data_IF_606187160954
#
_entry.id   IF_606187160954
#
_cell.length_a   1.000
_cell.length_b   1.000
_cell.length_c   1.000
_cell.angle_alpha   90.00
_cell.angle_beta   90.00
_cell.angle_gamma   90.00
#
_symmetry.space_group_name_H-M   'P 1'
#
loop_
_entity.id
_entity.type
_entity.pdbx_description
1 polymer ?
#
# COMPACT_ATOMS: atom_id res chain seq x y z
N UNK A 1 -47.40 -21.63 42.42
CA UNK A 1 -46.81 -21.28 40.86
C UNK A 1 -47.45 -22.74 40.44
N UNK A 2 -48.22 -23.26 39.71
CA UNK A 2 -49.02 -24.07 39.39
C UNK A 2 -48.21 -25.24 38.28
N UNK A 3 -48.39 -26.24 38.43
CA UNK A 3 -47.89 -27.51 36.54
C UNK A 3 -48.72 -27.00 35.77
N UNK A 4 -49.30 -26.23 35.57
CA UNK A 4 -50.16 -25.74 34.35
C UNK A 4 -49.77 -24.40 34.18
N UNK A 5 -49.37 -23.67 34.52
CA UNK A 5 -48.29 -22.51 34.56
C UNK A 5 -47.45 -23.00 33.55
N UNK A 6 -46.68 -23.74 34.46
CA UNK A 6 -45.36 -24.45 34.16
C UNK A 6 -45.34 -24.82 32.41
N UNK A 7 -46.63 -25.73 32.10
CA UNK A 7 -46.62 -26.28 31.02
C UNK A 7 -47.04 -24.94 30.04
N UNK A 8 -47.75 -24.07 30.52
CA UNK A 8 -47.85 -22.92 28.95
C UNK A 8 -47.02 -21.96 28.66
N UNK A 9 -45.72 -21.63 29.84
CA UNK A 9 -44.79 -21.33 29.67
C UNK A 9 -43.91 -22.02 28.92
N UNK A 10 -43.25 -23.08 28.95
CA UNK A 10 -42.54 -24.10 27.91
C UNK A 10 -43.29 -24.18 26.75
N UNK A 11 -44.29 -24.08 26.82
CA UNK A 11 -44.85 -24.49 25.50
C UNK A 11 -44.87 -22.87 24.75
N UNK A 12 -45.00 -22.08 25.27
CA UNK A 12 -45.26 -20.69 25.05
C UNK A 12 -43.93 -20.11 24.37
N UNK A 13 -42.41 -20.79 25.14
CA UNK A 13 -41.10 -20.49 24.73
C UNK A 13 -41.12 -21.64 23.36
N UNK A 14 -41.19 -22.89 23.64
CA UNK A 14 -41.04 -23.38 22.58
C UNK A 14 -41.68 -23.12 21.00
N UNK A 15 -42.98 -22.41 21.26
CA UNK A 15 -43.32 -22.09 19.83
C UNK A 15 -43.34 -20.89 19.71
N UNK A 16 -42.51 -20.14 20.44
CA UNK A 16 -42.07 -18.60 20.07
C UNK A 16 -40.78 -18.65 19.23
N UNK A 17 -40.26 -19.62 18.80
CA UNK A 17 -39.33 -20.02 17.76
C UNK A 17 -38.13 -18.33 17.88
N UNK A 18 -37.57 -17.82 18.70
CA UNK A 18 -37.25 -16.84 18.67
C UNK A 18 -35.60 -17.41 18.84
N UNK A 19 -34.55 -17.16 18.20
CA UNK A 19 -33.40 -17.20 18.71
C UNK A 19 -32.68 -16.96 19.76
N UNK A 20 -31.88 -17.62 20.56
CA UNK A 20 -31.56 -17.33 22.23
C UNK A 20 -30.88 -16.33 21.62
N UNK A 21 -30.48 -15.24 22.91
CA UNK A 21 -29.70 -14.01 22.54
C UNK A 21 -27.80 -14.44 22.05
N UNK A 22 -27.57 -15.65 22.36
CA UNK A 22 -26.27 -16.13 21.99
C UNK A 22 -26.26 -16.10 20.48
N UNK A 23 -27.72 -17.09 19.90
CA UNK A 23 -27.60 -17.45 18.21
C UNK A 23 -27.64 -15.73 17.92
N UNK A 24 -28.60 -14.79 18.55
CA UNK A 24 -28.57 -13.32 17.77
C UNK A 24 -27.37 -12.47 17.51
N UNK A 25 -26.44 -12.92 18.61
CA UNK A 25 -24.88 -12.45 18.88
C UNK A 25 -24.22 -12.87 17.80
N UNK A 26 -24.07 -14.75 17.83
CA UNK A 26 -23.67 -15.15 16.57
C UNK A 26 -23.73 -14.25 15.45
N UNK A 27 -25.32 -14.46 14.90
CA UNK A 27 -26.03 -14.41 13.82
C UNK A 27 -25.63 -12.80 13.08
N UNK A 28 -25.60 -11.74 14.10
CA UNK A 28 -24.56 -10.38 13.79
C UNK A 28 -23.18 -10.37 13.83
N UNK A 29 -22.77 -11.04 14.21
CA UNK A 29 -21.09 -11.23 14.28
C UNK A 29 -20.88 -11.85 12.47
N UNK A 30 -21.70 -12.34 12.33
CA UNK A 30 -21.24 -13.79 10.83
C UNK A 30 -22.05 -12.00 9.58
N UNK A 31 -22.96 -11.53 10.08
CA UNK A 31 -23.72 -10.48 8.44
C UNK A 31 -21.96 -9.34 8.84
N UNK A 32 -21.81 -8.87 10.09
CA UNK A 32 -19.87 -8.41 10.01
C UNK A 32 -19.14 -8.80 9.03
N UNK A 33 -18.57 -10.22 9.72
CA UNK A 33 -17.73 -10.83 8.95
C UNK A 33 -18.10 -11.16 7.64
N UNK A 34 -18.88 -10.78 7.12
CA UNK A 34 -19.84 -11.46 6.06
C UNK A 34 -19.05 -10.23 4.81
N UNK A 35 -19.59 -8.89 5.60
CA UNK A 35 -19.14 -7.39 4.77
C UNK A 35 -18.00 -7.01 4.66
N UNK A 36 -17.03 -7.46 5.59
CA UNK A 36 -15.93 -7.74 5.73
C UNK A 36 -14.97 -8.06 5.35
N UNK A 37 -15.50 -9.54 4.83
CA UNK A 37 -14.49 -10.36 3.71
C UNK A 37 -15.11 -9.66 2.00
N UNK A 38 -16.42 -9.41 1.61
CA UNK A 38 -16.53 -9.33 0.60
C UNK A 38 -15.80 -7.19 0.25
N UNK A 39 -15.75 -6.52 1.59
CA UNK A 39 -14.80 -5.51 1.26
C UNK A 39 -13.57 -5.71 1.32
N UNK A 40 -12.75 -6.59 1.89
CA UNK A 40 -11.35 -7.18 1.76
C UNK A 40 -11.50 -7.83 0.60
N UNK A 41 -12.33 -8.51 -0.29
CA UNK A 41 -11.98 -8.69 -1.71
C UNK A 41 -12.28 -8.12 -2.33
N UNK A 42 -12.49 -7.04 -2.24
CA UNK A 42 -12.74 -6.09 -3.29
C UNK A 42 -11.79 -4.80 -3.05
N UNK A 43 -11.12 -4.56 -1.79
CA UNK A 43 -10.00 -4.15 -1.67
C UNK A 43 -8.47 -4.63 -2.19
N UNK A 44 -8.34 -6.26 -2.15
CA UNK A 44 -7.28 -6.88 -3.29
C UNK A 44 -7.89 -6.59 -4.93
N UNK A 45 -8.86 -7.00 -5.39
CA UNK A 45 -9.42 -6.66 -6.58
C UNK A 45 -8.95 -5.18 -6.84
N UNK A 46 -9.00 -4.20 -6.25
CA UNK A 46 -9.07 -2.75 -7.09
C UNK A 46 -7.07 -2.65 -6.75
N UNK A 47 -6.54 -3.44 -5.56
CA UNK A 47 -4.75 -3.33 -5.26
C UNK A 47 -4.36 -4.04 -6.60
N UNK A 48 -4.54 -5.03 -6.91
CA UNK A 48 -4.14 -5.93 -8.05
C UNK A 48 -4.44 -4.62 -9.66
N UNK A 49 -5.43 -4.30 -9.68
CA UNK A 49 -5.69 -3.58 -10.82
C UNK A 49 -4.39 -2.44 -10.84
N UNK A 50 -4.73 -1.76 -10.17
CA UNK A 50 -3.59 -0.54 -9.55
C UNK A 50 -2.08 -0.81 -9.81
N UNK A 51 -1.55 -2.65 -9.69
CA UNK A 51 -0.48 -2.68 -9.69
C UNK A 51 0.05 -2.54 -11.28
N UNK A 52 -0.81 -3.42 -11.72
CA UNK A 52 -0.95 -3.87 -13.20
C UNK A 52 -1.02 -2.30 -13.87
N UNK A 53 -1.99 -1.73 -13.43
CA UNK A 53 -1.81 -0.18 -14.27
C UNK A 53 -0.36 0.50 -14.15
N UNK A 54 -0.12 0.09 -12.79
CA UNK A 54 1.22 0.86 -12.52
C UNK A 54 2.43 0.17 -13.46
N UNK A 55 2.49 -1.28 -13.46
CA UNK A 55 3.38 -1.73 -14.00
C UNK A 55 3.36 -1.29 -15.77
N UNK A 56 2.20 -1.33 -16.38
CA UNK A 56 1.67 -0.55 -17.41
C UNK A 56 2.72 1.03 -18.06
N UNK A 57 2.10 2.05 -17.03
CA UNK A 57 2.63 2.98 -17.16
C UNK A 57 4.22 3.39 -16.99
N UNK A 58 5.15 2.26 -16.06
CA UNK A 58 6.47 2.34 -15.68
C UNK A 58 7.25 1.94 -17.38
N UNK A 59 6.23 0.90 -18.06
CA UNK A 59 6.95 0.30 -19.57
C UNK A 59 6.61 1.42 -20.25
N UNK A 60 5.42 2.02 -20.29
CA UNK A 60 5.41 3.47 -21.34
C UNK A 60 6.16 4.62 -20.98
N UNK A 61 6.59 5.03 -19.97
CA UNK A 61 7.61 5.66 -19.25
C UNK A 61 8.99 4.96 -20.01
N UNK A 62 9.55 4.41 -19.32
CA UNK A 62 10.90 3.49 -19.98
C UNK A 62 10.58 3.58 -21.65
N UNK A 63 10.00 3.84 -22.29
CA UNK A 63 9.67 3.84 -23.96
C UNK A 63 9.85 5.47 -24.24
N UNK A 64 8.98 5.87 -23.59
CA UNK A 64 9.17 7.56 -23.74
C UNK A 64 10.04 8.48 -23.56
N UNK A 65 11.29 7.79 -22.11
CA UNK A 65 12.39 7.66 -22.25
C UNK A 65 13.56 8.10 -23.23
N UNK A 66 13.17 6.39 -23.91
CA UNK A 66 13.73 5.72 -24.60
C UNK A 66 13.89 6.99 -25.98
N UNK A 67 12.46 7.21 -26.35
CA UNK A 67 11.88 8.40 -27.73
C UNK A 67 13.10 9.29 -27.49
N UNK A 68 12.86 9.63 -26.46
CA UNK A 68 13.64 11.38 -25.67
C UNK A 68 15.24 11.33 -26.02
N UNK A 69 15.35 10.24 -25.48
CA UNK A 69 17.06 9.99 -25.75
C UNK A 69 17.28 9.75 -27.24
N UNK A 70 16.63 9.23 -28.38
CA UNK A 70 16.70 8.92 -29.43
C UNK A 70 16.89 10.55 -30.20
N UNK A 71 15.80 11.29 -29.87
CA UNK A 71 15.63 12.53 -30.51
C UNK A 71 16.51 13.88 -29.76
N UNK A 72 16.77 13.63 -28.80
CA UNK A 72 18.35 14.27 -28.16
C UNK A 72 19.69 14.03 -29.70
N UNK A 73 19.83 12.82 -30.19
CA UNK A 73 20.90 12.15 -30.51
C UNK A 73 20.36 13.02 -31.70
N UNK A 74 19.95 12.58 -32.33
CA UNK A 74 19.56 13.54 -33.70
C UNK A 74 19.57 14.69 -33.87
N UNK A 75 19.25 15.10 -32.47
CA UNK A 75 19.11 17.24 -32.55
C UNK A 75 20.52 17.39 -32.33
N UNK A 76 21.21 16.64 -31.59
CA UNK A 76 22.72 16.88 -31.43
C UNK A 76 23.66 16.68 -32.75
N UNK A 77 23.08 15.73 -33.50
CA UNK A 77 24.00 15.31 -34.39
C UNK A 77 23.34 15.93 -35.75
N UNK A 78 22.20 16.64 -35.66
CA UNK A 78 21.71 17.71 -36.70
C UNK A 78 22.32 19.23 -36.35
N UNK A 79 21.93 19.50 -35.30
CA UNK A 79 22.92 20.90 -34.21
C UNK A 79 24.26 21.01 -35.29
N UNK A 80 25.48 20.09 -34.16
CA UNK A 80 26.79 19.95 -34.34
C UNK A 80 27.08 20.22 -36.35
N UNK A 81 26.28 19.70 -36.67
CA UNK A 81 26.75 19.63 -38.44
C UNK A 81 26.10 20.73 -39.14
N UNK A 82 25.13 21.53 -38.33
CA UNK A 82 24.78 23.12 -38.92
C UNK A 82 25.34 24.23 -38.18
N UNK A 83 25.84 24.13 -36.95
CA UNK A 83 26.44 24.76 -36.26
C UNK A 83 27.90 24.61 -36.40
N UNK A 84 29.20 25.64 -36.45
CA UNK A 84 30.21 25.80 -36.53
C UNK A 84 30.47 25.08 -34.83
N UNK A 85 32.19 24.54 -35.22
CA UNK A 85 32.74 23.57 -33.87
C UNK A 85 32.65 24.69 -32.41
N UNK A 86 32.12 25.95 -32.47
CA UNK A 86 32.69 26.53 -31.56
C UNK A 86 32.05 26.95 -30.28
N UNK A 87 30.87 26.07 -30.46
CA UNK A 87 29.64 25.97 -29.15
C UNK A 87 29.57 24.79 -28.80
N UNK A 88 30.39 23.66 -28.52
CA UNK A 88 30.50 22.54 -28.42
C UNK A 88 29.84 21.95 -26.94
N UNK A 89 30.27 23.25 -25.87
CA UNK A 89 30.16 22.91 -24.66
C UNK A 89 28.61 23.31 -24.09
N UNK A 90 28.06 24.50 -25.20
CA UNK A 90 26.67 25.05 -24.55
C UNK A 90 25.58 24.13 -24.87
N UNK A 91 26.23 23.15 -26.01
CA UNK A 91 25.19 22.02 -26.05
C UNK A 91 24.85 20.89 -25.30
N UNK A 92 26.17 20.21 -25.16
CA UNK A 92 26.56 18.93 -23.95
C UNK A 92 25.50 20.00 -22.86
N UNK A 93 25.56 20.83 -21.61
CA UNK A 93 25.12 21.80 -20.84
C UNK A 93 23.31 21.66 -21.04
N UNK A 94 22.96 22.06 -22.33
CA UNK A 94 21.34 21.61 -22.19
C UNK A 94 20.82 20.48 -22.45
N UNK A 95 21.80 19.37 -22.76
CA UNK A 95 21.42 17.99 -22.71
C UNK A 95 21.22 17.61 -21.21
N UNK A 96 22.43 17.47 -20.81
CA UNK A 96 22.69 17.08 -19.28
C UNK A 96 21.75 17.95 -18.30
N UNK A 97 21.16 18.72 -18.87
CA UNK A 97 19.64 19.24 -17.77
C UNK A 97 18.32 18.53 -18.06
N UNK A 98 18.36 17.63 -18.72
CA UNK A 98 17.20 16.78 -19.08
C UNK A 98 17.90 14.92 -18.82
N UNK A 99 18.91 15.35 -17.84
CA UNK A 99 19.09 13.87 -17.23
C UNK A 99 18.16 13.50 -16.59
N UNK A 100 17.97 12.29 -16.88
CA UNK A 100 16.20 11.18 -16.41
C UNK A 100 16.12 11.09 -14.61
N UNK A 101 16.82 11.98 -13.88
CA UNK A 101 16.49 12.02 -12.40
C UNK A 101 15.00 13.13 -12.48
N UNK A 102 14.20 11.94 -11.59
CA UNK A 102 12.67 12.44 -11.82
C UNK A 102 12.82 12.65 -9.83
N UNK A 103 13.48 13.53 -9.20
CA UNK A 103 13.41 13.27 -7.62
C UNK A 103 12.01 13.70 -7.01
N UNK A 104 11.04 13.86 -7.34
CA UNK A 104 9.26 14.06 -6.81
C UNK A 104 9.11 12.46 -7.55
N UNK A 105 9.09 12.03 -8.39
CA UNK A 105 8.90 10.60 -8.26
C UNK A 105 9.24 9.72 -7.31
N UNK A 106 10.73 9.81 -7.26
CA UNK A 106 11.67 9.03 -6.34
C UNK A 106 11.31 9.53 -4.73
N UNK A 107 11.17 10.32 -4.58
CA UNK A 107 10.27 10.69 -2.93
C UNK A 107 8.96 10.34 -3.06
N UNK A 108 8.26 10.33 -3.93
CA UNK A 108 6.78 9.59 -3.91
C UNK A 108 7.13 8.06 -3.74
N UNK A 109 7.58 7.32 -4.22
CA UNK A 109 8.20 5.84 -4.29
C UNK A 109 9.02 5.36 -2.93
N UNK A 110 9.88 6.54 -2.41
CA UNK A 110 10.22 5.98 -0.96
C UNK A 110 8.89 6.28 -0.02
N UNK A 111 7.98 7.07 0.17
CA UNK A 111 7.47 7.64 0.78
C UNK A 111 6.23 6.35 1.10
N UNK A 112 5.90 5.62 -0.28
CA UNK A 112 5.06 4.59 -0.60
C UNK A 112 5.81 3.25 0.42
N UNK A 113 6.55 3.13 0.43
CA UNK A 113 7.60 2.23 0.68
C UNK A 113 7.50 2.30 2.22
N UNK A 114 7.97 3.59 2.82
CA UNK A 114 7.85 4.14 4.17
C UNK A 114 6.53 3.36 4.96
N UNK A 115 5.14 4.28 4.27
CA UNK A 115 4.38 3.78 4.14
C UNK A 115 3.84 2.32 4.77
N UNK A 116 4.10 1.77 3.88
CA UNK A 116 4.27 0.36 4.29
C UNK A 116 4.82 -0.51 4.82
N UNK A 117 5.71 -0.01 5.14
CA UNK A 117 6.96 -0.76 6.45
C UNK A 117 6.68 0.04 7.41
N UNK A 118 6.01 1.09 8.05
CA UNK A 118 5.07 1.78 8.65
C UNK A 118 4.29 0.66 9.45
N UNK A 119 3.32 0.16 8.40
CA UNK A 119 2.08 -0.81 8.35
C UNK A 119 2.70 -1.92 8.96
N UNK A 120 3.80 -2.86 8.31
CA UNK A 120 4.16 -3.29 9.09
C UNK A 120 4.86 -3.52 10.51
N UNK A 121 5.47 -2.36 10.90
CA UNK A 121 5.78 -2.23 12.29
C UNK A 121 5.10 -1.80 12.97
N UNK A 122 3.39 -1.72 12.81
CA UNK A 122 2.41 -1.56 13.73
C UNK A 122 1.96 -2.63 13.86
N UNK A 123 1.34 -3.08 12.69
CA UNK A 123 1.06 -5.23 12.68
C UNK A 123 2.00 -5.74 14.00
N UNK A 124 3.66 -5.73 13.87
CA UNK A 124 4.58 -6.45 14.51
C UNK A 124 4.45 -5.97 16.30
N UNK A 125 4.00 -4.48 16.42
CA UNK A 125 3.83 -3.92 17.56
C UNK A 125 2.23 -4.81 18.36
N UNK A 126 1.43 -4.62 17.62
CA UNK A 126 0.05 -5.10 18.14
C UNK A 126 0.21 -6.44 18.68
N UNK A 127 0.97 -7.03 18.16
CA UNK A 127 0.90 -8.81 17.75
C UNK A 127 2.00 -9.27 19.54
N UNK A 128 3.13 -8.19 19.25
CA UNK A 128 3.88 -8.14 20.65
C UNK A 128 3.03 -7.59 22.05
N UNK A 129 1.68 -6.93 21.80
CA UNK A 129 0.96 -6.22 22.87
C UNK A 129 0.07 -7.42 23.54
N UNK A 130 -0.29 -8.78 22.78
CA UNK A 130 -1.20 -9.52 22.56
C UNK A 130 -0.49 -10.59 23.20
N UNK A 131 0.62 -10.82 23.08
CA UNK A 131 1.61 -11.83 23.69
C UNK A 131 2.07 -11.47 25.07
N UNK A 132 1.80 -9.88 25.46
CA UNK A 132 2.20 -9.45 26.81
C UNK A 132 3.88 -9.31 26.57
N UNK A 133 4.84 -8.90 24.98
CA UNK A 133 6.18 -9.00 25.12
C UNK A 133 6.31 -8.13 24.21
N UNK A 134 5.97 -7.06 25.04
CA UNK A 134 6.45 -5.48 24.06
C UNK A 134 7.93 -5.14 24.08
N UNK A 135 9.04 -5.99 24.66
CA UNK A 135 9.98 -5.14 25.25
C UNK A 135 11.31 -6.08 24.62
N UNK A 136 11.35 -7.11 24.89
CA UNK A 136 12.32 -8.68 24.46
C UNK A 136 12.04 -9.33 23.41
N UNK A 137 10.85 -9.43 23.15
CA UNK A 137 10.25 -10.70 21.94
C UNK A 137 10.00 -10.06 20.85
N UNK A 138 10.83 -10.80 20.34
CA UNK A 138 10.97 -10.82 18.72
C UNK A 138 10.30 -9.76 17.86
N UNK A 139 9.26 -9.82 18.19
CA UNK A 139 8.21 -9.31 17.49
C UNK A 139 8.01 -7.53 17.49
N UNK A 140 8.69 -7.41 18.86
CA UNK A 140 9.00 -6.05 19.50
C UNK A 140 10.16 -5.30 18.88
N UNK A 141 10.88 -6.07 18.95
CA UNK A 141 12.73 -5.75 17.47
C UNK A 141 12.10 -5.86 16.40
N UNK A 142 11.39 -6.39 15.89
CA UNK A 142 10.80 -6.64 14.08
C UNK A 142 10.12 -5.05 14.31
N UNK A 143 9.09 -5.02 14.79
CA UNK A 143 8.72 -3.35 15.15
C UNK A 143 9.58 -2.43 14.88
N UNK A 144 10.27 -2.27 15.74
CA UNK A 144 11.28 -0.89 16.26
C UNK A 144 12.16 -1.29 15.17
N UNK A 145 12.86 -1.83 14.34
CA UNK A 145 13.80 -2.35 13.28
C UNK A 145 12.96 -1.75 11.84
N UNK A 146 11.73 -2.09 12.07
CA UNK A 146 10.58 -2.04 10.78
C UNK A 146 10.61 -0.49 10.58
N UNK A 147 10.25 0.33 11.77
CA UNK A 147 9.62 1.90 11.95
C UNK A 147 11.39 2.34 11.88
N UNK A 148 12.61 2.32 12.32
CA UNK A 148 13.66 2.69 12.13
C UNK A 148 13.92 2.97 10.50
N UNK A 149 13.53 1.36 9.75
CA UNK A 149 13.68 1.64 8.57
C UNK A 149 12.99 2.58 7.75
N UNK A 150 12.14 2.92 8.11
CA UNK A 150 10.94 3.49 7.73
C UNK A 150 10.92 5.20 7.31
N UNK A 151 11.76 5.31 8.61
CA UNK A 151 12.44 6.97 8.90
C UNK A 151 13.68 7.09 7.84
N UNK A 152 14.27 6.07 7.76
CA UNK A 152 15.89 6.20 7.25
C UNK A 152 15.00 6.27 5.67
N UNK A 153 14.01 5.95 5.14
CA UNK A 153 12.92 5.70 3.51
C UNK A 153 12.61 7.23 3.05
N UNK A 154 11.81 7.75 4.61
CA UNK A 154 11.56 9.03 4.62
C UNK A 154 12.73 10.43 4.45
N UNK A 155 13.86 10.11 5.15
CA UNK A 155 14.90 10.96 5.41
C UNK A 155 15.90 10.80 3.68
N UNK A 156 15.79 9.76 3.19
CA UNK A 156 16.55 9.64 2.35
C UNK A 156 16.15 10.41 0.63
N UNK A 157 14.76 10.23 1.13
CA UNK A 157 13.42 10.87 0.10
C UNK A 157 13.56 12.34 -0.41
N UNK A 158 14.23 12.90 0.84
CA UNK A 158 14.68 14.50 0.86
C UNK A 158 15.79 15.36 0.36
N UNK A 159 16.59 14.18 -0.04
CA UNK A 159 17.84 14.34 -0.41
C UNK A 159 17.92 14.51 -1.73
#
# INVERSE_FOLDING_TARGET
MNIETVNELIKSLESAGELSIREQKFLKLAKEFRICSASLDAAIKTGNMLADQNAQLAAENVEAKKIISECREYFIAGVMNRIRPTNEGYLHMICDTFADETPATDRIVAGIKADGVEMFALMFAEEAIKDNNITTGWKARASRAASEYAELLREGADK
#
